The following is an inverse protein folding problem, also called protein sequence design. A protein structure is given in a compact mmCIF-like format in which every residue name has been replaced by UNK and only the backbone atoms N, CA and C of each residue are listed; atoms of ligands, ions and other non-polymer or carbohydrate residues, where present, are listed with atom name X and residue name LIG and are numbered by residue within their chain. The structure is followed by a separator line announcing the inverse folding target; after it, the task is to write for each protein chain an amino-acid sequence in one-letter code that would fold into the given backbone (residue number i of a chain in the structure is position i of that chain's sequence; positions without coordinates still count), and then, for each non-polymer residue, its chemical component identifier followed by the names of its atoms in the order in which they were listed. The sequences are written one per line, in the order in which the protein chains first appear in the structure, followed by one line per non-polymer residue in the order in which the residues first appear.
data_IF_932534583377
#
_entry.id   IF_932534583377
#
_cell.length_a   1.000
_cell.length_b   1.000
_cell.length_c   1.000
_cell.angle_alpha   90.00
_cell.angle_beta   90.00
_cell.angle_gamma   90.00
#
_symmetry.space_group_name_H-M   'P 1'
#
loop_
_entity.id
_entity.type
_entity.pdbx_description
1 polymer ?
#
# COMPACT_ATOMS: atom_id res chain seq x y z
N UNK A 1 56.98 -0.69 3.64
CA UNK A 1 55.76 -0.47 2.57
C UNK A 1 54.78 -0.60 3.51
N UNK A 2 54.32 0.98 3.55
CA UNK A 2 52.81 0.78 4.11
C UNK A 2 51.72 1.22 3.14
N UNK A 3 50.63 0.06 3.16
CA UNK A 3 49.90 0.31 2.47
C UNK A 3 49.09 1.25 2.52
N UNK A 4 48.87 2.70 1.52
CA UNK A 4 47.43 3.13 1.99
C UNK A 4 46.46 2.95 1.69
N UNK A 5 45.76 2.70 2.34
CA UNK A 5 44.39 2.17 1.71
C UNK A 5 43.43 3.69 1.74
N UNK A 6 43.22 3.91 0.42
CA UNK A 6 42.49 4.65 -0.15
C UNK A 6 41.37 4.83 0.49
N UNK A 7 40.35 4.85 1.28
CA UNK A 7 39.08 5.20 1.65
C UNK A 7 38.36 6.13 0.48
N UNK A 8 38.37 5.93 -0.76
CA UNK A 8 36.85 6.40 -1.57
C UNK A 8 36.06 6.64 -0.72
N UNK A 9 35.72 7.77 -0.57
CA UNK A 9 34.55 8.24 -0.18
C UNK A 9 33.18 7.84 -0.77
N UNK A 10 32.57 7.20 -0.40
CA UNK A 10 31.52 6.76 -1.68
C UNK A 10 30.76 7.63 -1.87
N UNK A 11 30.73 8.59 -2.90
CA UNK A 11 29.87 9.97 -3.07
C UNK A 11 27.60 9.13 -2.94
N UNK A 12 27.86 9.82 -2.24
CA UNK A 12 26.38 9.43 -1.80
C UNK A 12 25.64 9.53 -3.10
N UNK A 13 25.36 8.34 -3.90
CA UNK A 13 24.41 7.85 -5.33
C UNK A 13 23.47 8.96 -5.24
N UNK A 14 23.36 9.73 -6.09
CA UNK A 14 22.22 10.68 -6.52
C UNK A 14 20.88 10.26 -7.07
N UNK A 15 19.65 10.52 -6.90
CA UNK A 15 18.83 9.64 -7.14
C UNK A 15 18.55 10.34 -9.00
N UNK A 16 19.40 9.70 -9.46
CA UNK A 16 19.18 9.99 -10.78
C UNK A 16 19.57 8.52 -11.88
N UNK A 17 18.72 8.83 -13.35
CA UNK A 17 18.88 7.63 -14.16
C UNK A 17 20.10 7.58 -14.75
N UNK A 18 20.79 8.61 -15.32
CA UNK A 18 21.97 8.21 -15.60
C UNK A 18 22.63 7.48 -14.70
N UNK A 19 23.01 7.66 -13.68
CA UNK A 19 23.96 7.11 -12.60
C UNK A 19 23.11 5.22 -12.48
N UNK A 20 21.75 5.50 -12.46
CA UNK A 20 21.48 3.61 -12.64
C UNK A 20 21.67 3.48 -13.94
N UNK A 21 22.28 3.77 -15.20
CA UNK A 21 22.49 3.77 -16.28
C UNK A 21 23.53 3.15 -16.46
N UNK A 22 24.56 3.80 -15.92
CA UNK A 22 25.75 4.03 -15.91
C UNK A 22 25.95 2.30 -14.82
N UNK A 23 26.14 2.29 -13.83
CA UNK A 23 25.97 1.31 -13.26
C UNK A 23 25.31 0.36 -13.79
N UNK A 24 24.29 0.04 -13.92
CA UNK A 24 23.59 -0.85 -14.87
C UNK A 24 24.47 -1.94 -15.51
N UNK A 25 25.08 -0.77 -16.87
CA UNK A 25 25.84 -1.00 -17.84
C UNK A 25 27.34 -1.60 -17.46
N UNK A 26 27.46 -0.45 -16.65
CA UNK A 26 29.60 -1.94 -15.80
C UNK A 26 29.31 -2.81 -14.65
N UNK A 27 27.61 -3.50 -15.32
CA UNK A 27 27.46 -5.04 -14.61
C UNK A 27 27.34 -4.65 -12.88
N UNK A 28 26.99 -3.20 -12.24
CA UNK A 28 26.72 -3.04 -10.59
C UNK A 28 25.97 -4.42 -10.05
N UNK A 29 25.40 -4.39 -8.99
CA UNK A 29 24.00 -4.87 -8.16
C UNK A 29 23.14 -3.75 -7.71
N UNK A 30 22.02 -4.21 -8.41
CA UNK A 30 20.93 -3.06 -8.49
C UNK A 30 19.82 -3.35 -7.89
N UNK A 31 18.80 -2.71 -6.91
CA UNK A 31 18.10 -3.00 -6.16
C UNK A 31 16.46 -2.67 -7.03
N UNK A 32 15.58 -3.07 -7.57
CA UNK A 32 14.92 -2.38 -8.11
C UNK A 32 13.32 -3.01 -7.02
N UNK A 33 12.31 -2.19 -7.18
CA UNK A 33 11.38 -2.27 -5.88
C UNK A 33 9.87 -2.02 -6.97
N UNK A 34 8.83 -2.95 -7.24
CA UNK A 34 7.81 -2.41 -7.69
C UNK A 34 7.01 -2.28 -6.25
N UNK A 35 6.52 -0.80 -6.46
CA UNK A 35 5.49 -0.64 -4.67
C UNK A 35 3.87 -0.55 -5.28
N UNK A 36 2.91 -1.11 -4.55
CA UNK A 36 1.76 -0.88 -5.42
C UNK A 36 0.65 -2.07 -5.34
N UNK A 37 -0.48 -2.07 -5.53
CA UNK A 37 -1.63 -3.15 -5.41
C UNK A 37 -1.58 -4.19 -5.93
N UNK A 38 -3.08 -4.49 -6.59
CA UNK A 38 -2.99 -6.18 -6.93
C UNK A 38 -2.53 -5.92 -8.43
N UNK A 39 -2.51 -5.08 -9.21
CA UNK A 39 -2.12 -4.27 -10.65
C UNK A 39 -0.49 -4.51 -10.64
N UNK A 40 0.27 -4.25 -9.80
CA UNK A 40 1.26 -4.21 -9.03
C UNK A 40 1.87 -6.41 -9.22
N UNK A 41 1.22 -6.77 -7.95
CA UNK A 41 1.10 -8.22 -7.61
C UNK A 41 0.99 -8.81 -9.08
N UNK A 42 0.05 -9.02 -10.06
CA UNK A 42 -0.28 -9.61 -11.00
C UNK A 42 -1.29 -10.49 -10.99
N UNK A 43 -1.82 -9.92 -10.37
CA UNK A 43 -3.89 -10.50 -10.39
C UNK A 43 -4.23 -10.95 -11.24
N UNK A 44 -4.69 -11.93 -11.88
CA UNK A 44 -5.32 -12.74 -12.94
C UNK A 44 -3.81 -12.54 -14.18
N UNK A 45 -2.74 -12.34 -13.90
CA UNK A 45 -1.42 -13.12 -14.83
C UNK A 45 -1.12 -14.57 -14.48
N UNK A 46 -1.61 -14.97 -15.75
CA UNK A 46 -1.29 -16.95 -15.58
C UNK A 46 -0.33 -17.53 -14.77
N UNK A 47 0.88 -16.53 -14.58
CA UNK A 47 2.00 -16.82 -13.58
C UNK A 47 2.59 -15.48 -13.37
N UNK A 48 2.29 -14.85 -12.31
CA UNK A 48 2.56 -13.43 -11.80
C UNK A 48 4.21 -13.17 -11.80
N UNK A 49 5.31 -14.23 -11.55
CA UNK A 49 6.46 -14.14 -11.67
C UNK A 49 6.86 -14.34 -12.88
N UNK A 50 6.08 -14.43 -14.23
CA UNK A 50 6.36 -14.41 -15.52
C UNK A 50 6.45 -13.36 -16.41
N UNK A 51 4.65 -13.07 -16.17
CA UNK A 51 3.70 -12.68 -16.98
C UNK A 51 2.73 -11.40 -16.24
N UNK A 52 3.35 -10.42 -15.26
CA UNK A 52 3.04 -9.86 -14.95
C UNK A 52 3.94 -8.71 -15.12
N UNK A 53 2.99 -6.95 -15.23
CA UNK A 53 4.24 -6.26 -15.93
C UNK A 53 5.59 -5.93 -15.01
N UNK A 54 5.16 -6.24 -13.58
CA UNK A 54 6.76 -6.26 -12.72
C UNK A 54 7.59 -7.06 -13.83
N UNK A 55 7.20 -8.70 -13.50
CA UNK A 55 8.02 -10.04 -14.49
C UNK A 55 8.63 -9.22 -16.00
N UNK A 56 7.22 -9.02 -16.46
CA UNK A 56 8.10 -8.52 -17.77
C UNK A 56 9.04 -7.30 -18.14
N UNK A 57 8.77 -6.06 -17.21
CA UNK A 57 9.47 -5.11 -17.06
C UNK A 57 11.34 -5.72 -16.36
N UNK A 58 11.24 -6.47 -15.71
CA UNK A 58 12.33 -7.08 -14.96
C UNK A 58 12.93 -7.92 -15.97
N UNK A 59 12.41 -8.81 -17.14
CA UNK A 59 12.67 -9.33 -18.10
C UNK A 59 13.40 -8.07 -19.30
N UNK A 60 12.61 -7.21 -19.58
CA UNK A 60 13.03 -6.31 -20.16
C UNK A 60 14.15 -5.69 -19.50
N UNK A 61 14.11 -4.94 -18.44
CA UNK A 61 15.35 -4.65 -18.03
C UNK A 61 16.81 -5.62 -17.69
N UNK A 62 16.86 -7.08 -17.56
CA UNK A 62 17.86 -7.65 -18.13
C UNK A 62 18.83 -7.99 -19.08
N UNK A 63 17.64 -8.06 -20.20
CA UNK A 63 17.91 -7.70 -22.05
C UNK A 63 18.37 -6.30 -22.15
N UNK A 64 17.98 -5.43 -21.55
CA UNK A 64 18.96 -4.27 -21.80
C UNK A 64 20.32 -3.95 -21.20
N UNK A 65 20.13 -4.70 -20.12
CA UNK A 65 21.70 -4.77 -18.93
C UNK A 65 22.30 -5.70 -18.72
N UNK A 66 22.44 -7.17 -19.92
CA UNK A 66 23.06 -8.18 -19.65
C UNK A 66 23.96 -8.50 -18.57
N UNK A 67 24.65 -7.67 -18.44
CA UNK A 67 26.19 -7.29 -16.91
C UNK A 67 25.70 -7.30 -15.94
N UNK A 68 24.26 -6.37 -15.28
CA UNK A 68 24.04 -5.58 -14.17
C UNK A 68 23.30 -7.35 -13.65
N UNK A 69 23.24 -6.95 -12.20
CA UNK A 69 22.90 -8.45 -11.51
C UNK A 69 21.87 -7.90 -10.54
N UNK A 70 20.47 -7.89 -10.95
CA UNK A 70 19.23 -6.81 -10.33
C UNK A 70 18.58 -7.93 -9.31
N UNK A 71 18.31 -7.29 -8.24
CA UNK A 71 17.35 -8.13 -7.15
C UNK A 71 16.31 -7.39 -7.57
N UNK A 72 15.00 -7.87 -7.90
CA UNK A 72 13.61 -7.21 -8.17
C UNK A 72 12.80 -8.15 -6.67
N UNK A 73 12.10 -6.99 -6.31
CA UNK A 73 11.16 -7.06 -4.86
C UNK A 73 9.55 -6.75 -5.09
N UNK A 74 8.98 -7.52 -4.85
CA UNK A 74 7.74 -6.95 -5.22
C UNK A 74 7.08 -6.81 -3.98
N UNK A 75 6.56 -5.67 -3.96
CA UNK A 75 6.30 -4.63 -1.86
C UNK A 75 4.77 -4.17 -2.70
N UNK A 76 4.07 -5.20 -3.39
CA UNK A 76 2.79 -5.14 -3.57
C UNK A 76 1.76 -5.80 -2.63
N UNK A 77 0.60 -4.83 -2.50
CA UNK A 77 -0.65 -5.77 -1.44
C UNK A 77 -2.16 -5.20 -2.52
N UNK A 78 -2.87 -6.26 -3.19
CA UNK A 78 -3.75 -6.21 -3.02
C UNK A 78 -4.78 -5.38 -2.72
N UNK A 79 -5.73 -4.47 -3.55
CA UNK A 79 -6.74 -4.02 -2.80
C UNK A 79 -6.58 -2.81 -1.53
N UNK A 80 -4.65 -2.28 -1.71
CA UNK A 80 -4.53 -0.99 -1.03
C UNK A 80 -4.35 -0.23 -1.71
N UNK A 81 -4.49 0.84 -1.01
CA UNK A 81 -3.98 2.69 -2.02
C UNK A 81 -2.85 3.20 -1.31
N UNK A 82 -1.96 4.13 -1.90
CA UNK A 82 -1.26 5.10 -1.48
C UNK A 82 -0.92 4.89 0.20
N UNK A 83 -2.42 5.44 0.51
CA UNK A 83 -2.34 5.27 2.18
C UNK A 83 -2.07 4.81 2.59
N UNK A 84 -2.15 3.49 2.72
CA UNK A 84 -1.14 2.27 3.46
C UNK A 84 0.06 2.55 3.04
N UNK A 85 0.22 2.74 1.93
CA UNK A 85 1.36 2.69 1.56
C UNK A 85 2.25 2.92 2.22
N UNK A 86 2.06 4.26 2.88
CA UNK A 86 3.26 5.47 3.45
C UNK A 86 3.59 4.53 4.91
N UNK A 87 2.73 3.93 5.13
CA UNK A 87 2.94 3.19 6.74
C UNK A 87 3.72 1.86 6.55
N UNK A 88 3.80 1.21 5.11
CA UNK A 88 4.35 0.40 4.90
C UNK A 88 6.00 0.43 3.98
N UNK A 89 6.24 1.82 3.92
CA UNK A 89 7.23 2.71 3.17
C UNK A 89 8.80 1.69 3.82
N UNK A 90 8.36 2.03 4.94
CA UNK A 90 9.93 1.35 5.94
C UNK A 90 10.12 0.37 5.32
N UNK A 91 9.41 -0.59 5.44
CA UNK A 91 9.87 -2.34 5.57
C UNK A 91 9.66 -2.74 4.29
N UNK A 92 8.98 -1.99 3.59
CA UNK A 92 8.83 -2.50 2.00
C UNK A 92 9.19 -1.92 0.69
N UNK A 93 10.09 -0.90 0.98
CA UNK A 93 10.80 -0.10 0.20
C UNK A 93 12.43 0.28 0.55
N UNK A 94 12.19 1.47 1.87
CA UNK A 94 13.25 1.48 1.95
C UNK A 94 14.45 0.42 3.01
N UNK A 95 14.19 -0.64 3.47
CA UNK A 95 15.04 -1.96 3.78
C UNK A 95 15.50 -2.60 2.89
N UNK A 96 14.82 -2.40 1.61
CA UNK A 96 15.42 -2.97 0.43
C UNK A 96 16.96 -2.34 -0.14
N UNK A 97 16.84 -1.11 -0.07
CA UNK A 97 17.99 -0.24 -0.50
C UNK A 97 17.83 -0.25 -1.97
N UNK A 98 16.18 0.36 -2.16
CA UNK A 98 16.90 0.82 -3.62
C UNK A 98 17.66 1.12 -5.00
N UNK A 99 17.59 1.02 -5.57
CA UNK A 99 17.96 1.53 -6.76
C UNK A 99 17.78 1.84 -7.70
N UNK A 100 16.30 1.46 -7.46
CA UNK A 100 14.83 2.26 -8.28
C UNK A 100 13.60 1.63 -7.74
N UNK A 101 12.93 3.07 -7.98
CA UNK A 101 11.26 2.50 -7.29
C UNK A 101 9.98 2.81 -8.55
N UNK A 102 9.59 1.72 -8.56
CA UNK A 102 8.69 2.23 -9.91
C UNK A 102 6.96 1.94 -8.20
N UNK A 103 6.88 3.33 -8.79
CA UNK A 103 5.20 3.43 -7.74
C UNK A 103 3.89 3.12 -8.08
N UNK A 104 2.97 2.47 -7.89
CA UNK A 104 1.45 2.46 -8.70
C UNK A 104 0.65 2.69 -7.81
N UNK A 105 -0.15 2.95 -7.50
CA UNK A 105 -1.86 3.16 -6.63
C UNK A 105 -2.60 3.98 -7.46
N UNK A 106 -2.53 4.41 -8.90
CA UNK A 106 -3.21 5.22 -9.88
C UNK A 106 -4.83 4.49 -9.63
N UNK A 107 -5.12 3.44 -9.76
CA UNK A 107 -6.22 2.72 -9.75
C UNK A 107 -6.86 2.34 -8.22
N UNK A 108 -6.60 2.61 -7.24
CA UNK A 108 -6.91 2.18 -6.29
C UNK A 108 -7.55 2.92 -5.25
N UNK A 109 -6.54 4.08 -5.05
CA UNK A 109 -6.56 6.01 -5.06
C UNK A 109 -7.63 6.48 -6.04
N UNK A 110 -8.38 5.81 -6.80
CA UNK A 110 -10.08 5.87 -7.55
C UNK A 110 -9.46 7.02 -8.22
N UNK A 111 -9.43 6.57 -9.64
CA UNK A 111 -8.85 7.42 -10.95
C UNK A 111 -9.30 8.75 -10.84
N UNK A 112 -10.52 9.19 -10.56
CA UNK A 112 -11.43 9.86 -10.81
C UNK A 112 -11.21 11.03 -9.59
N UNK A 113 -10.81 10.48 -8.29
CA UNK A 113 -11.05 11.32 -7.46
C UNK A 113 -9.95 12.34 -7.46
N UNK A 114 -10.29 13.38 -7.08
CA UNK A 114 -9.47 15.01 -6.37
C UNK A 114 -9.21 15.16 -4.99
N UNK A 115 -9.32 13.97 -4.15
CA UNK A 115 -9.38 13.85 -2.89
C UNK A 115 -7.38 14.17 -2.84
N UNK A 116 -7.59 15.66 -1.80
CA UNK A 116 -6.23 16.15 -1.73
C UNK A 116 -5.47 14.99 -0.50
N UNK A 117 -5.55 14.17 0.31
CA UNK A 117 -5.16 13.60 1.23
C UNK A 117 -4.22 12.30 0.68
N UNK A 118 -5.35 11.70 -0.41
CA UNK A 118 -4.57 10.68 -1.65
C UNK A 118 -2.98 11.44 -2.25
N UNK A 119 -4.01 12.67 -2.56
CA UNK A 119 -2.86 13.45 -3.24
C UNK A 119 -1.15 13.79 -2.12
N UNK A 120 -1.73 13.85 -1.13
CA UNK A 120 -0.15 14.19 0.15
C UNK A 120 -0.04 12.64 0.33
N UNK A 121 -0.63 11.70 0.63
CA UNK A 121 0.13 10.29 0.87
C UNK A 121 0.92 9.86 -0.44
N UNK A 122 0.58 9.87 -2.06
CA UNK A 122 1.20 9.54 -3.45
C UNK A 122 2.42 10.49 -3.03
N UNK A 123 2.39 11.64 -3.15
CA UNK A 123 3.32 12.51 -2.99
C UNK A 123 4.73 12.44 -1.93
N UNK A 124 4.08 12.20 -1.31
CA UNK A 124 5.05 11.53 -0.04
C UNK A 124 5.88 10.51 0.04
N UNK A 125 5.18 9.53 -0.65
CA UNK A 125 5.70 8.23 -1.49
C UNK A 125 6.83 8.56 -2.30
N UNK A 126 6.69 9.52 -2.90
CA UNK A 126 7.32 9.58 -4.67
C UNK A 126 8.75 10.45 -4.10
N UNK A 127 8.20 11.69 -2.81
CA UNK A 127 9.35 12.30 -2.59
C UNK A 127 9.90 11.38 -1.09
N UNK A 128 9.97 10.48 -0.49
CA UNK A 128 10.48 9.72 0.45
C UNK A 128 10.90 8.52 -0.11
N UNK A 129 11.08 8.18 -1.72
CA UNK A 129 11.62 7.91 -2.41
C UNK A 129 12.83 8.40 -2.88
N UNK A 130 12.71 9.54 -2.76
CA UNK A 130 14.17 10.48 -3.46
C UNK A 130 14.61 10.74 -2.45
N UNK A 131 14.18 11.53 -1.34
CA UNK A 131 15.03 12.04 -0.25
C UNK A 131 15.32 10.59 1.08
N UNK A 132 14.40 9.85 1.32
CA UNK A 132 14.98 8.56 2.38
C UNK A 132 15.71 7.06 1.71
N UNK A 133 14.84 6.92 0.55
CA UNK A 133 15.65 6.28 -0.03
C UNK A 133 17.35 6.38 -1.28
N UNK A 134 17.02 7.15 -1.46
CA UNK A 134 18.33 8.28 -2.49
C UNK A 134 18.17 7.47 -4.05
N UNK A 135 16.82 7.10 -4.31
CA UNK A 135 16.70 6.01 -5.53
C UNK A 135 15.82 7.34 -6.54
N UNK A 136 15.92 7.08 -7.60
CA UNK A 136 15.44 7.94 -8.60
C UNK A 136 13.94 6.63 -8.62
N UNK A 137 12.66 7.60 -9.24
CA UNK A 137 11.67 6.72 -9.14
C UNK A 137 10.61 6.79 -10.70
N UNK A 138 9.88 6.00 -11.16
CA UNK A 138 9.20 6.08 -12.00
C UNK A 138 7.22 5.78 -11.73
N UNK A 139 6.74 7.12 -11.79
CA UNK A 139 5.18 6.71 -11.76
C UNK A 139 4.52 5.84 -12.82
N UNK A 140 4.16 4.72 -12.30
CA UNK A 140 2.80 4.58 -13.83
C UNK A 140 1.55 4.47 -13.06
N UNK A 141 0.73 4.46 -14.27
CA UNK A 141 -0.53 4.95 -14.03
C UNK A 141 -1.34 3.51 -14.69
N UNK A 142 -1.47 2.84 -13.87
CA UNK A 142 -2.65 1.62 -14.71
C UNK A 142 -4.11 1.93 -14.46
N UNK A 143 -5.03 1.58 -15.71
CA UNK A 143 -6.18 1.68 -15.48
C UNK A 143 -6.80 0.35 -14.68
N UNK A 144 -7.65 0.06 -14.90
CA UNK A 144 -9.34 -0.81 -14.87
C UNK A 144 -9.87 -0.41 -16.50
N UNK A 145 -10.73 -1.40 -17.07
CA UNK A 145 -11.44 -1.64 -18.32
C UNK A 145 -11.97 -0.45 -18.53
N UNK A 146 -12.80 -0.29 -17.67
CA UNK A 146 -13.61 1.25 -17.66
C UNK A 146 -12.93 2.79 -18.11
N UNK A 147 -11.98 2.64 -17.68
CA UNK A 147 -10.98 3.84 -18.28
C UNK A 147 -10.24 3.87 -19.35
N UNK A 148 -10.05 2.66 -20.09
CA UNK A 148 -9.60 2.35 -21.27
C UNK A 148 -10.99 2.33 -22.13
N UNK A 149 -12.15 1.63 -21.61
CA UNK A 149 -13.34 1.68 -22.81
C UNK A 149 -14.11 3.56 -22.76
N UNK A 150 -13.50 4.53 -21.73
CA UNK A 150 -13.79 5.83 -21.73
C UNK A 150 -13.54 6.23 -22.67
N UNK A 151 -12.27 5.74 -23.43
CA UNK A 151 -11.20 6.09 -24.78
C UNK A 151 -10.88 7.52 -24.57
N UNK A 152 -10.54 8.25 -23.67
CA UNK A 152 -10.22 9.76 -23.40
C UNK A 152 -9.80 9.32 -21.84
N UNK A 153 -9.12 10.77 -21.37
CA UNK A 153 -8.59 11.16 -19.89
C UNK A 153 -8.97 12.10 -19.28
N UNK A 154 -10.86 12.66 -20.03
CA UNK A 154 -11.30 13.54 -19.33
C UNK A 154 -11.66 13.35 -17.97
N UNK A 155 -12.07 13.84 -17.16
CA UNK A 155 -11.99 13.56 -15.53
C UNK A 155 -11.30 12.95 -14.53
N UNK A 156 -10.33 12.23 -15.46
CA UNK A 156 -9.28 11.77 -14.46
C UNK A 156 -8.19 12.32 -13.25
N UNK A 157 -8.61 13.20 -12.79
CA UNK A 157 -8.02 14.00 -11.67
C UNK A 157 -6.86 13.29 -11.12
N UNK A 158 -7.15 11.73 -10.35
CA UNK A 158 -6.04 11.88 -9.88
C UNK A 158 -4.65 11.11 -11.12
N UNK A 159 -4.81 10.79 -12.04
CA UNK A 159 -4.22 10.75 -13.21
C UNK A 159 -2.98 12.23 -13.27
N UNK A 160 -4.25 13.09 -13.59
CA UNK A 160 -4.02 14.86 -13.63
C UNK A 160 -2.53 15.00 -12.50
N UNK A 161 -3.10 14.60 -10.95
CA UNK A 161 -2.04 14.85 -10.37
C UNK A 161 -1.38 13.83 -10.07
N UNK A 162 -1.02 12.71 -10.01
CA UNK A 162 0.13 12.27 -10.63
C UNK A 162 1.20 12.75 -11.47
N UNK A 163 0.97 13.00 -12.79
CA UNK A 163 1.63 13.98 -13.84
C UNK A 163 1.99 15.38 -13.18
N UNK A 164 1.23 15.67 -12.62
CA UNK A 164 1.85 16.92 -11.52
C UNK A 164 2.94 16.87 -10.78
N UNK A 165 2.83 15.93 -10.09
CA UNK A 165 3.36 15.34 -8.85
C UNK A 165 4.74 14.85 -9.84
N UNK A 166 4.91 13.69 -10.70
CA UNK A 166 5.89 13.79 -11.67
C UNK A 166 6.64 14.56 -12.36
N UNK A 167 5.97 15.79 -12.62
CA UNK A 167 6.73 17.16 -13.08
C UNK A 167 7.58 17.94 -12.12
N UNK A 168 7.33 18.15 -10.99
CA UNK A 168 7.64 18.74 -9.86
C UNK A 168 8.59 18.35 -9.24
N UNK A 169 8.49 16.71 -9.26
CA UNK A 169 9.79 15.54 -8.71
C UNK A 169 10.92 15.32 -10.07
N UNK A 170 10.77 15.89 -10.86
CA UNK A 170 11.53 15.47 -12.35
C UNK A 170 11.41 14.01 -12.28
N UNK A 171 10.60 13.55 -12.17
CA UNK A 171 10.10 12.27 -12.33
C UNK A 171 9.11 11.30 -13.31
N UNK A 172 9.87 10.58 -14.31
CA UNK A 172 9.61 9.49 -15.87
C UNK A 172 7.79 9.18 -14.64
N UNK A 173 6.85 9.37 -15.85
CA UNK A 173 5.77 8.39 -15.92
C UNK A 173 5.36 7.67 -17.10
N UNK A 174 4.95 6.04 -17.12
CA UNK A 174 4.40 5.63 -17.45
C UNK A 174 2.68 5.33 -17.77
N UNK A 175 2.07 6.38 -18.82
CA UNK A 175 0.72 6.12 -18.99
C UNK A 175 0.18 5.11 -19.55
N UNK A 176 -0.29 3.85 -19.06
CA UNK A 176 -1.05 2.74 -19.20
C UNK A 176 -2.15 2.74 -20.03
N UNK A 177 -2.69 3.85 -19.46
CA UNK A 177 -4.21 4.57 -19.61
C UNK A 177 -4.56 4.82 -21.03
N UNK A 178 -3.71 6.11 -21.24
CA UNK A 178 -3.84 6.53 -22.67
C UNK A 178 -2.69 4.97 -23.36
N UNK A 179 -2.11 4.80 -23.15
CA UNK A 179 -1.58 3.40 -23.80
C UNK A 179 -2.37 2.14 -24.46
N UNK A 180 -3.06 1.94 -23.75
CA UNK A 180 -4.57 1.18 -23.49
C UNK A 180 -5.07 1.61 -24.65
N UNK A 181 -5.46 2.71 -24.45
CA UNK A 181 -6.66 3.81 -25.07
C UNK A 181 -5.98 3.77 -26.52
N UNK A 182 -5.50 3.95 -27.20
CA UNK A 182 -4.31 4.25 -28.43
C UNK A 182 -4.49 2.93 -29.11
N UNK A 183 -3.49 1.81 -28.48
CA UNK A 183 -4.31 0.64 -28.62
C UNK A 183 -5.57 -0.06 -29.39
N UNK A 184 -6.56 -0.41 -28.69
CA UNK A 184 -7.65 -0.20 -28.47
C UNK A 184 -8.22 0.55 -29.70
N UNK A 185 -8.06 2.11 -29.94
CA UNK A 185 -8.38 2.59 -31.06
C UNK A 185 -7.90 2.53 -32.33
N UNK A 186 -6.50 2.55 -32.24
CA UNK A 186 -5.68 1.49 -33.12
C UNK A 186 -6.37 0.50 -33.81
N UNK A 187 -6.98 0.25 -33.26
CA UNK A 187 -7.43 -1.80 -33.34
C UNK A 187 -6.17 -2.74 -33.31
N UNK A 188 -5.37 -2.35 -32.66
CA UNK A 188 -4.22 -3.62 -32.32
C UNK A 188 -4.25 -4.68 -31.54
N UNK A 189 -5.13 -4.21 -30.53
CA UNK A 189 -6.00 -4.81 -29.47
C UNK A 189 -6.96 -4.57 -29.21
N UNK A 190 -8.16 -5.77 -28.83
CA UNK A 190 -9.20 -5.27 -27.67
C UNK A 190 -9.47 -5.60 -26.13
N UNK A 191 -10.43 -4.58 -26.02
CA UNK A 191 -10.70 -4.49 -24.96
C UNK A 191 -11.20 -5.68 -23.56
N UNK A 192 -11.59 -7.17 -24.67
CA UNK A 192 -12.00 -8.26 -23.93
C UNK A 192 -10.04 -9.13 -24.48
N UNK A 193 -9.47 -8.71 -24.82
CA UNK A 193 -7.95 -9.31 -25.01
C UNK A 193 -7.31 -8.60 -23.66
N UNK A 194 -7.09 -7.53 -23.76
CA UNK A 194 -6.90 -6.75 -22.43
C UNK A 194 -7.50 -7.87 -21.40
N UNK A 195 -8.33 -7.61 -21.31
CA UNK A 195 -9.17 -7.72 -20.06
C UNK A 195 -10.00 -9.33 -20.27
N UNK A 196 -9.36 -10.22 -20.10
CA UNK A 196 -10.39 -11.57 -20.40
C UNK A 196 -11.37 -11.88 -18.93
N UNK A 197 -10.59 -11.50 -18.10
CA UNK A 197 -11.82 -12.75 -17.15
C UNK A 197 -12.41 -11.44 -16.25
N UNK A 198 -12.09 -10.48 -16.00
CA UNK A 198 -12.89 -9.50 -15.46
C UNK A 198 -12.46 -7.66 -15.62
N UNK A 199 -13.44 -6.94 -15.02
CA UNK A 199 -12.81 -5.44 -15.68
C UNK A 199 -11.93 -4.92 -15.02
N UNK A 200 -11.17 -5.19 -13.58
CA UNK A 200 -10.18 -4.73 -12.62
C UNK A 200 -9.23 -5.67 -13.16
N UNK A 201 -8.72 -6.63 -13.14
CA UNK A 201 -7.60 -6.88 -13.23
C UNK A 201 -7.31 -7.75 -14.81
N UNK A 202 -5.89 -7.20 -15.99
CA UNK A 202 -5.67 -7.48 -16.89
C UNK A 202 -5.05 -8.81 -17.37
N UNK A 203 -5.35 -9.39 -18.06
CA UNK A 203 -4.18 -10.83 -18.49
C UNK A 203 -3.30 -10.42 -18.76
N UNK A 204 -1.96 -11.40 -19.07
CA UNK A 204 -0.54 -11.31 -19.86
C UNK A 204 -0.47 -10.36 -20.92
N UNK A 205 -1.75 -10.42 -21.50
CA UNK A 205 -1.48 -9.18 -22.77
C UNK A 205 -1.37 -7.55 -21.88
N UNK A 206 -2.37 -7.28 -21.55
CA UNK A 206 -2.81 -6.21 -20.65
C UNK A 206 -1.08 -5.58 -19.69
N UNK A 207 -1.14 -6.90 -18.94
CA UNK A 207 -0.14 -6.51 -17.89
C UNK A 207 1.52 -6.24 -18.75
N UNK A 208 1.47 -6.72 -20.24
CA UNK A 208 2.27 -6.64 -21.57
C UNK A 208 2.54 -4.93 -21.62
N UNK A 209 1.38 -4.71 -21.89
CA UNK A 209 1.21 -3.22 -22.48
C UNK A 209 1.46 -2.66 -21.07
N UNK A 210 1.13 -3.11 -19.98
CA UNK A 210 1.56 -1.90 -18.84
C UNK A 210 3.52 -1.78 -18.48
N UNK A 211 3.52 -3.43 -18.64
CA UNK A 211 5.46 -3.47 -18.42
C UNK A 211 6.14 -2.68 -19.86
N UNK A 212 5.12 -2.07 -21.02
CA UNK A 212 5.46 -1.21 -21.96
C UNK A 212 5.44 0.26 -21.81
N UNK A 213 4.45 0.92 -20.62
CA UNK A 213 4.30 1.81 -20.76
C UNK A 213 5.42 2.50 -19.37
N UNK A 214 6.20 1.10 -18.70
CA UNK A 214 6.78 1.35 -17.45
C UNK A 214 8.17 1.83 -18.06
N UNK A 215 8.74 0.51 -19.34
CA UNK A 215 9.86 0.76 -19.96
C UNK A 215 10.21 2.00 -20.33
N UNK A 216 9.01 2.73 -21.63
CA UNK A 216 8.90 4.08 -22.01
C UNK A 216 9.07 4.94 -21.13
N UNK A 217 8.88 4.90 -19.89
CA UNK A 217 9.34 6.20 -18.65
C UNK A 217 10.51 5.87 -18.17
N UNK A 218 10.89 4.33 -18.14
CA UNK A 218 12.32 4.41 -17.89
C UNK A 218 13.52 4.57 -19.29
N UNK A 219 12.96 4.34 -20.44
CA UNK A 219 13.87 4.79 -21.31
C UNK A 219 13.76 6.69 -21.50
N UNK A 220 12.77 7.10 -21.24
CA UNK A 220 12.41 8.46 -21.17
C UNK A 220 13.37 9.11 -20.37
N UNK A 221 13.63 8.37 -18.90
CA UNK A 221 14.53 9.03 -17.59
C UNK A 221 16.23 8.90 -17.91
N UNK A 222 16.04 7.35 -18.71
CA UNK A 222 17.55 7.59 -19.29
C UNK A 222 18.00 9.04 -20.68
N UNK A 223 17.33 8.76 -21.33
CA UNK A 223 17.47 9.81 -22.81
C UNK A 223 17.58 11.01 -22.48
N UNK A 224 16.47 11.63 -21.15
CA UNK A 224 16.77 13.00 -20.75
C UNK A 224 17.26 13.36 -19.87
N UNK A 225 18.12 12.69 -19.40
CA UNK A 225 18.84 12.45 -18.63
C UNK A 225 18.32 13.16 -17.38
N UNK A 226 17.52 12.20 -16.85
CA UNK A 226 16.45 12.91 -15.35
C UNK A 226 17.58 12.87 -14.32
N UNK A 227 17.27 13.83 -13.24
CA UNK A 227 17.78 13.71 -12.03
C UNK A 227 16.56 13.99 -11.64
N UNK A 228 16.31 13.36 -10.55
CA UNK A 228 14.88 13.02 -9.43
C UNK A 228 15.08 14.08 -8.50
N UNK A 229 14.10 15.41 -8.52
CA UNK A 229 14.89 16.14 -7.21
C UNK A 229 13.37 16.26 -6.52
N UNK A 230 13.66 16.47 -4.87
CA UNK A 230 12.02 17.22 -4.23
C UNK A 230 12.30 18.49 -4.38
N UNK A 231 11.09 19.02 -4.59
CA UNK A 231 11.06 20.84 -4.47
C UNK A 231 10.86 20.92 -3.39
N UNK A 232 11.40 22.42 -2.71
CA UNK A 232 11.27 23.27 -1.57
C UNK A 232 10.24 22.96 -0.75
N UNK A 233 9.08 22.85 -1.59
CA UNK A 233 7.66 23.06 -1.15
C UNK A 233 6.74 21.68 -1.76
N UNK A 234 5.73 20.95 -0.44
CA UNK A 234 5.33 19.82 -1.34
C UNK A 234 3.86 20.38 -2.03
N UNK A 235 3.20 20.01 -3.19
CA UNK A 235 2.27 19.99 -4.03
C UNK A 235 0.77 20.16 -2.92
N UNK A 236 0.82 19.18 -2.00
CA UNK A 236 -0.09 18.99 -1.30
C UNK A 236 0.73 18.76 0.29
N UNK A 237 -0.33 18.79 1.26
CA UNK A 237 -0.15 18.40 2.67
C UNK A 237 1.29 17.06 2.52
N UNK A 238 2.20 17.82 3.67
CA UNK A 238 3.54 16.93 4.09
C UNK A 238 3.12 16.23 5.57
N UNK A 239 1.40 16.05 5.65
CA UNK A 239 0.89 15.24 6.96
C UNK A 239 1.44 14.02 6.67
N UNK A 240 1.94 12.91 5.67
CA UNK A 240 2.14 11.49 5.90
C UNK A 240 4.01 11.93 5.08
N UNK A 241 4.70 12.63 5.46
CA UNK A 241 6.12 12.38 5.46
C UNK A 241 6.42 12.20 7.42
N UNK A 242 5.78 12.50 8.17
CA UNK A 242 5.67 12.20 9.35
C UNK A 242 5.06 10.98 9.53
N UNK A 243 5.37 9.88 9.96
CA UNK A 243 4.51 8.62 9.90
C UNK A 243 5.01 7.44 11.00
N UNK A 244 4.23 6.43 11.15
CA UNK A 244 4.23 5.45 12.16
C UNK A 244 3.10 4.43 12.14
N UNK A 245 3.64 3.30 11.90
CA UNK A 245 3.26 1.84 12.18
C UNK A 245 3.52 1.21 13.26
N UNK A 246 2.22 0.84 13.93
CA UNK A 246 3.02 0.75 15.96
C UNK A 246 1.87 -0.52 15.62
N UNK A 247 2.91 -1.82 15.88
CA UNK A 247 1.98 -3.18 16.55
C UNK A 247 1.25 -3.13 17.73
N UNK A 248 -0.05 -3.30 17.78
CA UNK A 248 -0.83 -3.75 18.61
C UNK A 248 -0.75 -4.62 19.52
N UNK A 249 0.25 -5.36 19.36
CA UNK A 249 1.01 -6.39 19.86
C UNK A 249 2.09 -5.96 20.82
N UNK A 250 2.39 -5.32 20.55
CA UNK A 250 3.35 -4.34 21.07
C UNK A 250 3.10 -3.52 22.66
N UNK A 251 2.08 -2.71 22.37
CA UNK A 251 1.17 -2.47 23.43
C UNK A 251 0.74 -3.18 24.63
N UNK A 252 1.80 -3.69 25.20
CA UNK A 252 1.23 -4.50 26.07
C UNK A 252 1.05 -3.83 27.68
N UNK A 253 0.08 -4.47 28.69
CA UNK A 253 -0.58 -5.81 28.82
C UNK A 253 -1.69 -5.22 27.75
N UNK A 254 -2.31 -6.10 26.67
CA UNK A 254 -3.64 -6.00 26.25
C UNK A 254 -4.73 -6.33 27.36
N UNK A 255 -5.80 -6.01 26.90
CA UNK A 255 -6.92 -5.51 27.30
C UNK A 255 -7.58 -6.96 27.24
N UNK A 256 -8.59 -7.07 29.05
CA UNK A 256 -8.96 -8.51 29.09
C UNK A 256 -10.08 -8.74 27.79
N UNK A 257 -9.88 -10.24 26.96
CA UNK A 257 -10.56 -10.58 26.12
C UNK A 257 -10.00 -10.38 24.54
N UNK A 258 -8.97 -10.06 24.93
CA UNK A 258 -7.61 -9.57 23.97
C UNK A 258 -6.26 -10.67 23.89
N UNK A 259 -5.82 -11.11 22.55
CA UNK A 259 -4.86 -12.04 22.89
C UNK A 259 -3.71 -11.82 21.59
N UNK A 260 -2.59 -11.96 21.57
CA UNK A 260 -1.42 -12.19 20.29
C UNK A 260 -1.83 -13.31 19.76
N UNK A 261 -2.16 -13.11 18.62
CA UNK A 261 -1.98 -14.25 17.30
C UNK A 261 -1.20 -14.01 16.42
N UNK A 262 -1.64 -15.30 15.65
CA UNK A 262 -0.64 -14.92 14.13
C UNK A 262 -1.68 -14.44 12.93
N UNK A 263 -1.50 -13.90 11.68
CA UNK A 263 -2.25 -13.87 10.64
C UNK A 263 -2.87 -15.36 10.29
N UNK A 264 -3.98 -15.18 9.56
CA UNK A 264 -4.56 -16.36 8.89
C UNK A 264 -3.75 -16.70 7.98
N UNK A 265 -3.63 -17.98 7.29
CA UNK A 265 -2.29 -18.89 6.52
C UNK A 265 -3.84 -18.60 5.36
N UNK A 266 -5.18 -19.00 5.65
CA UNK A 266 -5.69 -19.00 4.26
C UNK A 266 -6.41 -17.49 3.61
N UNK A 267 -5.20 -17.52 2.23
CA UNK A 267 -4.91 -16.17 1.07
C UNK A 267 -6.52 -15.51 1.14
N UNK A 268 -5.85 -14.68 1.01
CA UNK A 268 -6.96 -13.91 0.03
C UNK A 268 -7.17 -14.49 -1.47
N UNK A 269 -8.39 -14.52 -2.09
CA UNK A 269 -8.58 -15.36 -3.10
C UNK A 269 -7.56 -14.61 -4.35
N UNK A 270 -7.39 -13.37 -4.95
CA UNK A 270 -6.65 -13.11 -5.68
C UNK A 270 -5.01 -12.75 -5.40
N UNK A 271 -4.32 -12.64 -4.04
CA UNK A 271 -3.34 -12.80 -3.52
C UNK A 271 -2.83 -13.88 -2.22
N UNK A 272 -2.54 -14.84 -2.82
CA UNK A 272 -2.14 -16.04 -1.79
C UNK A 272 -0.86 -15.70 -0.77
N UNK A 273 -0.58 -14.72 -0.84
CA UNK A 273 0.87 -14.26 0.45
C UNK A 273 0.33 -12.98 0.79
N UNK A 274 -0.87 -13.09 1.30
CA UNK A 274 -1.12 -11.59 2.25
C UNK A 274 -1.18 -11.82 3.41
N UNK A 275 -1.12 -12.57 3.77
CA UNK A 275 0.29 -12.55 5.65
C UNK A 275 1.04 -12.50 5.42
N UNK A 276 2.24 -12.69 4.50
CA UNK A 276 3.24 -12.07 4.81
C UNK A 276 3.69 -10.48 4.99
N UNK A 277 2.55 -9.75 4.61
CA UNK A 277 2.56 -8.50 4.86
C UNK A 277 1.71 -8.22 6.38
N UNK A 278 1.61 -8.95 6.87
CA UNK A 278 1.12 -9.09 8.57
C UNK A 278 2.00 -9.88 9.33
N UNK A 279 2.47 -9.04 10.56
CA UNK A 279 3.99 -9.98 11.08
C UNK A 279 3.13 -10.52 12.43
N UNK A 280 2.23 -9.97 12.86
CA UNK A 280 1.49 -10.85 14.46
C UNK A 280 -0.21 -9.67 13.96
N UNK A 281 -1.21 -10.22 14.73
CA UNK A 281 -2.52 -9.81 14.91
C UNK A 281 -2.47 -10.12 16.62
N UNK A 282 -3.40 -9.17 16.70
CA UNK A 282 -3.96 -8.93 18.31
C UNK A 282 -5.66 -9.50 18.26
N UNK A 283 -6.40 -10.65 18.93
CA UNK A 283 -7.40 -11.04 18.81
C UNK A 283 -8.52 -10.84 19.81
N UNK A 284 -9.22 -9.74 19.43
CA UNK A 284 -10.74 -10.18 20.57
C UNK A 284 -11.46 -11.16 20.11
N UNK A 285 -12.39 -12.10 20.85
CA UNK A 285 -13.15 -13.09 20.65
C UNK A 285 -13.82 -13.19 21.82
N UNK A 286 -15.39 -13.25 20.91
CA UNK A 286 -16.71 -13.06 22.13
C UNK A 286 -16.88 -14.79 22.61
N UNK A 287 -15.52 -15.38 22.54
CA UNK A 287 -15.79 -16.97 22.96
C UNK A 287 -14.24 -16.94 24.02
N UNK A 288 -14.28 -17.49 24.88
CA UNK A 288 -12.92 -17.73 25.53
C UNK A 288 -13.06 -19.04 26.05
N UNK A 289 -11.54 -19.89 26.48
CA UNK A 289 -11.77 -20.76 27.28
C UNK A 289 -11.55 -20.87 28.75
N UNK A 290 -12.83 -21.95 28.94
CA UNK A 290 -12.99 -22.20 30.54
C UNK A 290 -13.30 -23.56 30.91
N UNK A 291 -12.42 -24.15 31.82
CA UNK A 291 -12.39 -25.28 32.49
C UNK A 291 -13.69 -25.91 33.33
N UNK A 292 -14.44 -26.63 32.73
CA UNK A 292 -15.85 -26.33 33.40
C UNK A 292 -15.75 -28.08 34.37
N UNK A 293 -17.03 -27.97 35.28
CA UNK A 293 -16.58 -29.13 36.73
C UNK A 293 -15.84 -30.28 36.47
N UNK A 294 -15.84 -30.80 35.14
CA UNK A 294 -15.04 -31.92 35.26
C UNK A 294 -14.10 -32.14 34.46
N UNK A 295 -13.37 -30.80 34.54
CA UNK A 295 -11.72 -30.59 34.15
C UNK A 295 -11.58 -30.75 32.83
N UNK A 296 -13.14 -30.59 32.04
CA UNK A 296 -12.88 -30.49 30.68
C UNK A 296 -12.94 -29.14 30.34
N UNK A 297 -11.52 -28.38 28.85
CA UNK A 297 -12.04 -27.33 28.42
C UNK A 297 -13.20 -27.26 27.44
N UNK A 298 -13.60 -25.70 27.41
CA UNK A 298 -14.98 -25.63 26.84
C UNK A 298 -14.83 -23.91 25.83
N UNK A 299 -15.48 -23.52 25.19
CA UNK A 299 -15.24 -22.26 24.92
C UNK A 299 -16.64 -21.70 25.47
N UNK A 300 -16.69 -20.99 26.23
CA UNK A 300 -18.10 -19.90 26.84
C UNK A 300 -17.47 -18.55 26.16
N UNK A 301 -19.09 -17.87 26.41
CA UNK A 301 -19.20 -16.37 25.61
C UNK A 301 -18.48 -15.40 26.70
N UNK A 302 -17.51 -14.61 26.18
CA UNK A 302 -16.88 -13.61 26.40
C UNK A 302 -17.48 -12.46 25.57
N UNK A 303 -17.27 -11.11 26.43
CA UNK A 303 -16.76 -9.69 26.34
C UNK A 303 -15.59 -9.10 26.22
N UNK A 304 -14.85 -8.80 25.25
CA UNK A 304 -13.69 -7.98 25.54
C UNK A 304 -13.68 -6.78 25.54
N UNK A 305 -12.98 -6.03 26.30
CA UNK A 305 -12.86 -4.84 27.02
C UNK A 305 -12.63 -4.11 25.63
N UNK A 306 -12.88 -2.54 25.56
CA UNK A 306 -12.20 -1.43 24.93
C UNK A 306 -10.71 -1.66 24.88
N UNK A 307 -10.36 -1.92 23.65
CA UNK A 307 -8.91 -1.82 23.35
C UNK A 307 -8.58 -0.15 23.65
N UNK A 308 -7.88 0.37 24.21
CA UNK A 308 -7.23 1.50 23.78
C UNK A 308 -5.67 2.03 23.70
N UNK A 309 -5.87 2.86 22.80
CA UNK A 309 -4.24 3.65 22.46
C UNK A 309 -4.06 5.15 22.61
N UNK A 310 -3.01 5.69 22.97
CA UNK A 310 -2.73 7.07 23.13
C UNK A 310 -1.82 7.24 21.54
N UNK A 311 -2.60 8.00 21.03
CA UNK A 311 -1.68 8.54 19.52
C UNK A 311 -1.23 10.37 19.66
N UNK A 312 -0.67 10.56 19.01
CA UNK A 312 -0.55 12.48 18.13
C UNK A 312 -0.11 12.40 16.78
N UNK A 313 -1.57 12.81 15.89
CA UNK A 313 -1.02 12.44 14.80
C UNK A 313 -2.58 13.18 13.87
N UNK A 314 -2.48 14.06 12.68
CA UNK A 314 -3.54 14.11 12.08
C UNK A 314 -4.75 13.55 11.36
N UNK A 315 -3.77 12.35 11.00
CA UNK A 315 -4.76 11.12 10.63
C UNK A 315 -4.68 9.55 11.29
N UNK A 316 -5.65 9.05 11.19
CA UNK A 316 -5.00 7.59 12.14
C UNK A 316 -6.13 6.59 11.33
N UNK A 317 -5.13 5.34 11.32
CA UNK A 317 -5.44 4.08 10.40
C UNK A 317 -5.91 2.72 11.15
N UNK A 318 -6.33 1.97 11.17
CA UNK A 318 -6.47 0.63 11.86
C UNK A 318 -6.07 -0.02 10.39
N UNK A 319 -4.88 -1.36 10.63
CA UNK A 319 -4.56 -2.20 10.02
C UNK A 319 -4.95 -3.73 10.64
N UNK A 320 -5.50 -4.26 9.90
CA UNK A 320 -5.67 -5.91 10.16
C UNK A 320 -5.76 -6.54 9.20
N UNK A 321 -6.97 -7.97 9.79
CA UNK A 321 -7.08 -8.64 8.65
C UNK A 321 -8.52 -8.90 8.77
N UNK A 322 -9.81 -9.29 7.71
CA UNK A 322 -10.65 -9.73 7.53
C UNK A 322 -10.89 -11.59 7.38
N UNK A 323 -11.87 -12.11 8.34
CA UNK A 323 -12.11 -12.97 8.18
C UNK A 323 -13.85 -13.21 7.77
N UNK A 324 -13.75 -14.54 7.54
CA UNK A 324 -15.12 -15.13 7.58
C UNK A 324 -16.07 -15.06 8.99
N UNK A 325 -15.01 -14.79 10.00
CA UNK A 325 -15.59 -14.75 11.28
C UNK A 325 -15.29 -13.76 12.24
N UNK A 326 -15.08 -12.37 11.50
CA UNK A 326 -14.62 -11.27 11.63
C UNK A 326 -15.92 -10.92 11.99
N UNK A 327 -16.20 -9.98 13.10
CA UNK A 327 -17.09 -8.85 13.76
C UNK A 327 -17.46 -7.42 13.01
N UNK A 328 -18.14 -6.60 13.88
CA UNK A 328 -17.88 -5.24 13.39
C UNK A 328 -17.20 -4.94 15.08
N UNK A 329 -17.04 -3.80 15.05
CA UNK A 329 -16.62 -2.50 15.66
C UNK A 329 -16.87 -1.31 15.72
N UNK A 330 -16.75 -0.27 16.72
CA UNK A 330 -16.66 0.67 17.20
C UNK A 330 -15.35 1.11 17.31
N UNK A 331 -15.79 2.84 16.73
CA UNK A 331 -14.45 3.56 17.02
C UNK A 331 -14.67 4.63 18.00
N UNK A 332 -13.92 5.19 18.79
CA UNK A 332 -14.22 6.26 19.80
C UNK A 332 -12.91 7.05 19.52
N UNK A 333 -12.67 8.30 19.32
CA UNK A 333 -11.75 9.53 19.73
C UNK A 333 -11.68 10.18 20.25
N UNK A 334 -11.47 10.64 21.58
CA UNK A 334 -11.28 11.31 22.90
C UNK A 334 -12.72 11.24 23.16
N UNK A 335 -12.92 10.19 23.10
CA UNK A 335 -14.59 9.13 23.98
C UNK A 335 -15.77 9.62 23.21
N UNK A 336 -15.58 10.16 22.42
CA UNK A 336 -16.54 10.25 21.35
C UNK A 336 -16.99 9.18 20.12
N UNK A 337 -18.00 9.08 19.73
CA UNK A 337 -18.10 7.72 18.60
C UNK A 337 -17.66 8.07 17.30
N UNK A 338 -17.08 7.41 16.67
CA UNK A 338 -16.43 8.37 15.10
C UNK A 338 -18.03 7.70 14.26
N UNK A 339 -17.96 8.40 13.76
CA UNK A 339 -19.35 8.36 12.40
C UNK A 339 -19.02 8.35 11.18
N UNK A 340 -19.16 7.82 10.18
CA UNK A 340 -18.58 7.27 8.86
C UNK A 340 -19.29 7.62 8.21
N UNK A 341 -19.36 8.82 7.18
CA UNK A 341 -20.01 8.95 5.73
C UNK A 341 -20.37 7.58 4.88
N UNK A 342 -21.32 7.20 4.41
CA UNK A 342 -21.77 6.23 3.55
C UNK A 342 -22.09 6.59 2.23
N UNK A 343 -22.36 7.87 2.11
CA UNK A 343 -22.63 8.49 0.93
C UNK A 343 -23.85 9.05 0.41
N UNK A 344 -24.24 9.81 -0.41
CA UNK A 344 -25.29 11.02 -0.50
C UNK A 344 -26.48 10.50 0.23
N UNK A 345 -27.10 11.19 1.12
CA UNK A 345 -28.82 10.62 1.62
C UNK A 345 -28.64 8.94 2.51
N UNK A 346 -27.86 8.47 2.44
CA UNK A 346 -27.53 7.70 3.93
C UNK A 346 -27.09 8.23 5.14
N UNK A 347 -27.66 7.23 5.97
CA UNK A 347 -27.21 7.55 7.65
C UNK A 347 -25.72 7.36 7.64
N UNK A 348 -25.30 7.93 8.86
CA UNK A 348 -23.67 7.73 9.54
C UNK A 348 -23.74 6.50 9.49
N UNK A 349 -22.65 5.44 9.00
CA UNK A 349 -21.87 4.74 9.91
C UNK A 349 -21.19 4.57 11.17
N UNK A 350 -22.11 3.66 11.98
CA UNK A 350 -21.35 3.93 13.18
C UNK A 350 -20.88 2.64 14.11
N UNK A 351 -20.59 1.51 12.61
CA UNK A 351 -19.39 0.07 13.18
C UNK A 351 -19.62 -0.01 12.02
N UNK A 352 -17.82 -0.33 11.95
CA UNK A 352 -17.31 -1.10 11.08
C UNK A 352 -17.36 -2.57 10.79
N UNK A 353 -18.10 -3.18 9.71
CA UNK A 353 -18.03 -4.22 9.41
C UNK A 353 -16.29 -5.31 9.40
N UNK A 354 -15.70 -5.44 9.61
CA UNK A 354 -14.22 -6.53 9.27
C UNK A 354 -15.05 -7.93 8.66
N UNK A 355 -16.10 -8.06 8.52
CA UNK A 355 -16.22 -9.40 7.87
C UNK A 355 -15.21 -9.58 6.57
N UNK A 356 -14.88 -10.72 6.50
CA UNK A 356 -14.56 -10.80 4.75
C UNK A 356 -15.32 -11.32 3.43
N UNK A 357 -16.59 -11.55 4.35
CA UNK A 357 -17.92 -12.17 3.85
C UNK A 357 -18.16 -11.93 2.33
N UNK A 358 -18.00 -10.68 2.28
CA UNK A 358 -18.23 -10.02 1.21
C UNK A 358 -17.29 -10.32 -0.34
N UNK A 359 -16.55 -10.90 -0.13
CA UNK A 359 -15.32 -11.27 -0.89
C UNK A 359 -14.90 -12.87 -0.58
N UNK A 360 -15.97 -13.19 -0.51
CA UNK A 360 -15.66 -15.06 0.44
C UNK A 360 -14.83 -15.20 0.89
N UNK A 361 -13.51 -14.66 1.69
CA UNK A 361 -12.66 -15.17 2.11
C UNK A 361 -11.92 -14.00 2.86
N UNK A 362 -10.53 -14.36 3.26
CA UNK A 362 -9.54 -13.34 4.10
C UNK A 362 -8.97 -12.59 3.04
N UNK A 363 -8.43 -10.79 3.61
CA UNK A 363 -8.53 -9.97 3.42
C UNK A 363 -7.57 -9.44 4.58
N UNK A 364 -6.87 -7.75 3.52
CA UNK A 364 -6.69 -6.81 4.54
C UNK A 364 -7.69 -6.19 5.21
N UNK A 365 -7.43 -5.68 6.15
CA UNK A 365 -8.11 -4.72 7.04
C UNK A 365 -7.66 -3.05 6.69
N UNK A 366 -8.41 -2.47 5.83
CA UNK A 366 -7.45 -0.97 6.06
C UNK A 366 -8.78 -0.07 6.27
N UNK A 367 -8.50 0.87 7.49
CA UNK A 367 -9.81 1.34 8.02
C UNK A 367 -9.17 2.66 8.33
N UNK A 368 -9.53 3.62 7.88
CA UNK A 368 -9.31 5.41 7.98
C UNK A 368 -10.37 6.04 8.86
N UNK A 369 -9.64 5.70 10.81
CA UNK A 369 -10.73 5.95 11.57
C UNK A 369 -10.54 7.57 11.49
N UNK A 370 -9.85 8.61 11.83
CA UNK A 370 -10.43 10.07 11.58
C UNK A 370 -8.84 10.44 10.75
N UNK A 371 -9.22 11.94 10.65
CA UNK A 371 -8.71 12.59 9.76
C UNK A 371 -8.80 14.14 10.11
N UNK A 372 -7.47 14.89 9.82
CA UNK A 372 -7.72 16.28 10.47
C UNK A 372 -8.14 16.44 11.44
N UNK A 373 -7.76 15.74 12.44
CA UNK A 373 -7.11 15.86 13.81
C UNK A 373 -5.88 17.26 14.25
N UNK A 374 -5.86 17.90 15.46
CA UNK A 374 -5.29 18.45 15.98
C UNK A 374 -4.11 18.05 16.34
N UNK A 375 -2.64 18.06 15.93
CA UNK A 375 -1.90 17.74 16.09
C UNK A 375 -1.02 18.11 17.19
N UNK A 376 -1.33 19.44 17.84
CA UNK A 376 -1.11 19.86 18.90
C UNK A 376 -1.85 19.36 20.16
N UNK A 377 -2.50 18.15 20.11
CA UNK A 377 -2.94 17.28 21.27
C UNK A 377 -2.62 15.84 21.14
N UNK A 378 -2.62 15.37 22.04
CA UNK A 378 -2.28 14.07 22.06
C UNK A 378 -3.79 13.16 22.20
N UNK A 379 -4.46 12.14 21.23
CA UNK A 379 -5.76 11.52 21.39
C UNK A 379 -5.66 10.20 22.01
N UNK A 380 -6.85 9.86 22.26
CA UNK A 380 -7.18 8.52 22.55
C UNK A 380 -8.14 8.41 21.56
N UNK A 381 -7.47 7.19 21.10
CA UNK A 381 -8.70 5.99 20.66
C UNK A 381 -8.94 4.72 21.05
N UNK A 382 -9.95 4.54 20.81
CA UNK A 382 -10.59 3.56 21.40
C UNK A 382 -11.34 2.72 20.45
N UNK A 383 -11.20 0.95 20.56
CA UNK A 383 -11.79 0.16 19.72
C UNK A 383 -12.43 -0.87 20.23
N UNK A 384 -14.04 -0.70 20.23
CA UNK A 384 -14.74 -1.51 20.92
C UNK A 384 -15.59 -2.54 20.26
N UNK A 385 -14.89 -4.02 20.30
CA UNK A 385 -16.08 -5.26 19.18
C UNK A 385 -17.40 -4.98 19.84
N UNK A 386 -17.86 -5.35 18.40
CA UNK A 386 -19.34 -5.34 18.63
C UNK A 386 -19.66 -6.75 18.29
N UNK A 387 -20.02 -7.58 18.95
CA UNK A 387 -20.22 -9.08 18.15
C UNK A 387 -22.13 -9.45 18.54
N UNK A 388 -22.34 -9.77 17.25
CA UNK A 388 -23.78 -10.37 17.51
C UNK A 388 -23.92 -11.29 17.17
N UNK A 389 -24.97 -12.23 17.94
CA UNK A 389 -25.84 -13.83 18.20
C UNK A 389 -24.52 -14.71 18.64
N UNK A 390 -24.85 -15.95 18.43
CA UNK A 390 -24.53 -17.14 19.29
C UNK A 390 -22.84 -17.38 18.48
N UNK A 391 -23.04 -17.16 17.65
CA UNK A 391 -22.02 -17.56 16.54
C UNK A 391 -20.11 -16.97 16.98
N UNK A 392 -19.15 -18.28 16.83
CA UNK A 392 -18.27 -17.28 17.04
C UNK A 392 -16.98 -16.22 16.41
N UNK A 393 -16.98 -15.03 16.66
CA UNK A 393 -16.92 -14.10 15.77
C UNK A 393 -15.44 -13.50 16.72
N UNK A 394 -14.33 -13.09 15.84
CA UNK A 394 -13.34 -12.56 16.35
C UNK A 394 -13.14 -11.06 15.59
N UNK A 395 -12.48 -9.91 16.37
CA UNK A 395 -11.54 -8.87 15.68
C UNK A 395 -10.30 -8.85 15.69
N UNK A 396 -9.76 -8.95 13.78
CA UNK A 396 -8.56 -9.13 14.38
C UNK A 396 -7.49 -8.15 13.60
N UNK A 397 -6.24 -7.25 14.61
CA UNK A 397 -6.21 -6.28 14.22
C UNK A 397 -4.58 -6.52 14.50
N UNK A 398 -3.78 -5.84 13.58
CA UNK A 398 -2.09 -5.77 13.43
C UNK A 398 -1.65 -4.44 14.30
N UNK A 399 -2.11 -3.33 13.57
CA UNK A 399 -1.33 -2.12 13.72
C UNK A 399 -2.25 -0.75 13.84
N UNK A 400 -2.20 0.17 14.90
CA UNK A 400 -2.19 1.28 14.73
C UNK A 400 -1.56 2.30 14.14
N UNK A 401 -1.78 3.15 12.72
CA UNK A 401 -1.23 3.94 12.01
C UNK A 401 -1.24 5.24 11.72
N UNK A 402 -0.13 6.21 12.64
CA UNK A 402 -0.65 7.70 12.49
C UNK A 402 0.08 8.28 11.54
N UNK A 403 -0.83 9.60 10.51
CA UNK A 403 0.22 10.15 10.33
C UNK A 403 0.08 11.69 10.53
N UNK A 404 1.28 12.88 10.56
CA UNK A 404 1.29 14.58 10.95
C UNK A 404 1.50 14.41 12.19
N UNK A 405 1.74 15.62 12.78
CA UNK A 405 2.34 16.06 14.10
C UNK A 405 3.37 15.20 14.44
N UNK A 406 3.62 14.54 16.32
CA UNK A 406 4.89 13.59 16.23
C UNK A 406 4.46 11.86 15.44
N UNK A 407 3.52 11.77 15.33
CA UNK A 407 3.00 10.40 14.61
C UNK A 407 3.77 9.26 15.78
N UNK A 408 2.98 9.44 16.49
CA UNK A 408 3.38 8.48 18.07
C UNK A 408 2.16 7.63 18.31
N UNK A 409 2.18 6.44 18.83
CA UNK A 409 1.16 5.58 19.69
C UNK A 409 1.96 4.90 20.42
N UNK A 410 1.61 5.17 21.31
CA UNK A 410 1.72 4.07 23.06
C UNK A 410 0.34 3.76 23.63
N UNK A 411 0.30 3.10 24.65
CA UNK A 411 -0.64 2.16 25.48
C UNK A 411 -1.54 3.64 26.16
N UNK A 412 -2.54 3.30 25.62
CA UNK A 412 -3.45 4.50 26.86
C UNK A 412 -3.64 3.71 28.25
N UNK A 413 -3.69 5.15 29.46
CA UNK A 413 -3.90 4.46 30.68
C UNK A 413 -4.96 3.72 30.84
#
# INVERSE_FOLDING_TARGET
MALLASTAASMAATPSFPDFDKRATDGDRLNVVFFGASLTWGANATDPQTTSYRAQFAQWLDQKYPKAHFRYYDAAIGGTGSQLGVFRFNRDVLSRKPDLVLIDFSANDDIYSDDPEMGASYESLVRRTIIDANAPAIIVMFPFQWNVTQGNTGGMKRRDMHIAIAKAYNVPWGDAITLCQERVKSGKVTIQQIWPNDGVHPGNLGYGLFAEAASQAFEQGVNEKLVCKAPGKMLFADTYMKSARVRISSLTPLPQGWRAGTPSLVAAWYDGLMSRWLDDVVIASNRKEATNADGKKEMVPAQPDRLKVRFNGSVVLLFGEETVKSGKYRTYVDGKLVEYPQGKDQPLLKEVDASGKRFGGNRQHVWRVAQGLDTAADHVLEIEPVFAGDEEQELRLESVCVAGGKATVTKAE
#
